data_IF_486875260389
#
_entry.id   IF_486875260389
#
_cell.length_a   1.000
_cell.length_b   1.000
_cell.length_c   1.000
_cell.angle_alpha   90.00
_cell.angle_beta   90.00
_cell.angle_gamma   90.00
#
_symmetry.space_group_name_H-M   'P 1'
#
loop_
_entity.id
_entity.type
_entity.pdbx_description
1 polymer ?
#
# COMPACT_ATOMS: atom_id res chain seq x y z
N UNK A 1 26.60 6.65 -1.66
CA UNK A 1 26.69 5.52 -1.99
C UNK A 1 25.57 5.27 -1.39
N UNK A 2 24.00 5.47 -1.14
CA UNK A 2 23.75 5.21 -0.39
C UNK A 2 22.85 3.63 -0.19
N UNK A 3 23.42 3.04 1.47
CA UNK A 3 23.18 1.76 1.46
C UNK A 3 21.63 1.48 0.94
N UNK A 4 21.58 0.33 -0.01
CA UNK A 4 20.10 -0.29 -0.04
C UNK A 4 19.50 -1.03 1.26
N UNK A 5 18.65 -0.37 1.52
CA UNK A 5 18.24 -1.56 2.19
C UNK A 5 17.63 -3.07 2.43
N UNK A 6 17.68 -3.51 3.36
CA UNK A 6 17.22 -5.53 3.04
C UNK A 6 15.58 -5.08 2.57
N UNK A 7 15.30 -5.74 1.71
CA UNK A 7 13.94 -6.30 1.39
C UNK A 7 13.14 -6.84 1.64
N UNK A 8 11.78 -6.21 2.51
CA UNK A 8 11.39 -6.95 3.81
C UNK A 8 10.12 -7.37 2.95
N UNK A 9 9.22 -6.62 1.76
CA UNK A 9 8.15 -7.06 1.21
C UNK A 9 8.19 -7.06 0.20
N UNK A 10 7.47 -8.06 -1.19
CA UNK A 10 7.64 -7.52 -2.39
C UNK A 10 6.21 -8.07 -2.53
N UNK A 11 5.12 -7.16 -3.70
CA UNK A 11 4.03 -7.58 -4.42
C UNK A 11 4.21 -7.61 -5.72
N UNK A 12 3.45 -8.63 -6.26
CA UNK A 12 4.01 -8.48 -7.97
C UNK A 12 2.11 -8.57 -8.41
N UNK A 13 1.88 -7.32 -9.19
CA UNK A 13 0.84 -6.93 -9.86
C UNK A 13 1.00 -7.08 -11.58
N UNK A 14 -0.29 -6.77 -12.25
CA UNK A 14 -0.24 -7.73 -13.20
C UNK A 14 -1.03 -6.36 -13.99
N UNK A 15 -0.99 -5.65 -15.38
CA UNK A 15 -1.38 -5.47 -16.20
C UNK A 15 -2.48 -6.09 -16.76
N UNK A 16 -3.26 -5.21 -17.90
CA UNK A 16 -4.62 -5.68 -18.52
C UNK A 16 -3.74 -6.47 -19.84
N UNK A 17 -2.57 -5.93 -20.10
CA UNK A 17 -1.72 -6.41 -21.25
C UNK A 17 -1.40 -7.95 -20.74
N UNK A 18 -1.24 -8.44 -19.60
CA UNK A 18 -0.27 -9.59 -19.15
C UNK A 18 1.58 -8.79 -18.50
N UNK A 19 1.46 -7.53 -18.31
CA UNK A 19 2.72 -7.28 -18.05
C UNK A 19 2.81 -7.49 -16.41
N UNK A 20 4.42 -7.57 -16.06
CA UNK A 20 4.59 -7.93 -14.66
C UNK A 20 4.98 -6.30 -14.36
N UNK A 21 4.33 -5.95 -13.47
CA UNK A 21 4.93 -5.19 -12.28
C UNK A 21 5.70 -5.69 -10.55
N UNK A 22 5.92 -5.22 -10.54
CA UNK A 22 6.66 -5.40 -8.80
C UNK A 22 6.90 -4.41 -8.35
N UNK A 23 6.27 -4.35 -6.81
CA UNK A 23 6.43 -3.09 -5.59
C UNK A 23 7.22 -4.09 -4.67
N UNK A 24 8.28 -2.90 -4.44
CA UNK A 24 8.73 -3.87 -2.95
C UNK A 24 9.06 -2.66 -2.28
N UNK A 25 9.11 -2.91 -0.65
CA UNK A 25 9.82 -2.55 0.26
C UNK A 25 10.90 -2.57 0.84
N UNK A 26 11.32 -1.34 1.50
CA UNK A 26 12.82 -2.14 1.63
C UNK A 26 12.49 -1.51 3.41
N UNK A 27 13.43 -2.08 4.20
CA UNK A 27 13.62 -2.07 5.57
C UNK A 27 13.69 -0.55 6.36
N UNK A 28 12.75 -0.61 6.77
CA UNK A 28 12.96 1.18 7.62
C UNK A 28 14.37 0.90 8.18
N UNK A 29 14.87 2.50 7.94
CA UNK A 29 16.29 2.72 8.38
C UNK A 29 16.42 4.51 8.91
N UNK A 30 17.33 4.51 10.02
CA UNK A 30 17.69 5.35 10.50
C UNK A 30 18.14 6.28 9.70
N UNK A 31 17.43 8.00 8.95
CA UNK A 31 17.91 8.26 8.68
C UNK A 31 18.25 10.10 9.23
N UNK A 32 18.30 10.03 10.70
CA UNK A 32 18.61 11.09 11.52
C UNK A 32 18.76 10.87 12.53
N UNK A 33 19.17 11.37 13.44
CA UNK A 33 19.10 11.08 15.13
C UNK A 33 18.12 10.23 15.64
N UNK A 34 16.75 11.37 15.03
CA UNK A 34 15.54 11.30 15.67
C UNK A 34 14.72 10.92 14.01
N UNK A 35 14.82 10.71 13.52
CA UNK A 35 14.59 10.54 11.65
C UNK A 35 14.36 8.90 11.65
N UNK A 36 13.36 8.55 10.75
CA UNK A 36 13.34 7.23 10.39
C UNK A 36 12.98 7.53 8.61
N UNK A 37 13.43 7.21 7.90
CA UNK A 37 12.97 6.58 6.59
C UNK A 37 12.82 5.31 5.89
N UNK A 38 11.53 5.00 5.01
CA UNK A 38 11.23 3.47 4.59
C UNK A 38 11.49 3.76 3.20
N UNK A 39 11.89 2.94 2.20
CA UNK A 39 12.14 3.21 1.24
C UNK A 39 11.36 2.18 0.10
N UNK A 40 10.67 2.49 -0.56
CA UNK A 40 10.08 1.71 -2.20
C UNK A 40 10.42 2.02 -3.39
N UNK A 41 10.12 0.45 -3.88
CA UNK A 41 10.10 0.69 -5.81
C UNK A 41 9.24 0.16 -6.11
N UNK A 42 8.89 0.65 -7.49
CA UNK A 42 7.43 0.01 -8.37
C UNK A 42 8.51 -0.10 -9.83
N UNK A 43 8.50 -0.92 -9.80
CA UNK A 43 9.49 -1.42 -11.71
C UNK A 43 8.27 -2.17 -12.66
N UNK A 44 8.29 -1.87 -13.84
CA UNK A 44 8.10 -2.78 -14.43
C UNK A 44 6.69 -2.43 -15.34
N UNK A 45 6.10 -2.76 -16.81
CA UNK A 45 5.11 -2.15 -17.87
C UNK A 45 5.56 -0.51 -18.12
N UNK A 46 6.97 -0.50 -17.94
CA UNK A 46 7.33 1.12 -18.38
C UNK A 46 7.49 2.43 -17.28
N UNK A 47 6.96 1.72 -15.99
CA UNK A 47 7.44 1.88 -14.38
C UNK A 47 8.62 1.90 -13.97
N UNK A 48 9.38 3.09 -13.70
CA UNK A 48 10.49 3.03 -12.74
C UNK A 48 10.52 3.91 -11.94
N UNK A 49 10.29 4.17 -10.72
CA UNK A 49 9.80 4.69 -9.40
C UNK A 49 10.43 3.99 -8.49
N UNK A 50 11.12 4.93 -7.56
CA UNK A 50 11.79 4.88 -7.17
C UNK A 50 11.89 6.10 -5.92
N UNK A 51 11.35 5.64 -4.12
CA UNK A 51 11.47 6.70 -3.31
C UNK A 51 11.63 6.37 -1.65
N UNK A 52 12.22 7.44 -1.49
CA UNK A 52 12.61 7.23 0.23
C UNK A 52 12.01 8.24 1.02
N UNK A 53 10.62 7.61 1.77
CA UNK A 53 9.78 8.35 2.59
C UNK A 53 10.42 8.55 3.79
N UNK A 54 11.24 9.35 3.86
CA UNK A 54 11.76 10.18 5.47
C UNK A 54 10.81 11.03 6.17
N UNK A 55 11.30 11.42 7.32
CA UNK A 55 10.61 12.43 8.10
C UNK A 55 9.59 12.16 9.30
N UNK A 56 10.01 10.47 9.37
CA UNK A 56 9.24 9.77 10.62
C UNK A 56 9.61 9.89 11.63
N UNK A 57 8.86 9.86 12.83
CA UNK A 57 9.29 9.79 14.19
C UNK A 57 10.18 8.54 14.51
N UNK A 58 9.30 7.41 14.10
CA UNK A 58 9.69 5.68 14.08
C UNK A 58 9.63 5.10 12.89
N UNK A 59 10.21 3.48 12.80
CA UNK A 59 10.67 2.70 12.08
C UNK A 59 8.76 2.27 11.50
N UNK A 60 7.74 2.40 12.29
CA UNK A 60 6.42 1.81 12.29
C UNK A 60 5.92 3.04 11.12
N UNK A 61 5.91 4.20 11.67
CA UNK A 61 5.44 5.13 10.75
C UNK A 61 6.14 5.62 9.11
N UNK A 62 7.31 5.34 9.03
CA UNK A 62 8.75 5.55 8.07
C UNK A 62 7.71 4.30 6.97
N UNK A 63 7.83 3.01 7.64
CA UNK A 63 6.63 1.81 6.99
C UNK A 63 5.72 2.24 6.50
N UNK A 64 4.77 3.06 6.84
CA UNK A 64 3.30 3.03 6.87
C UNK A 64 3.25 4.41 5.67
N UNK A 65 4.02 4.95 5.83
CA UNK A 65 4.32 6.21 4.96
C UNK A 65 4.62 5.64 3.93
N UNK A 66 5.40 4.35 3.35
CA UNK A 66 5.93 4.07 2.13
C UNK A 66 4.91 3.26 1.64
N UNK A 67 3.77 2.51 2.47
CA UNK A 67 3.14 1.85 1.76
C UNK A 67 1.92 2.66 1.55
N UNK A 68 1.35 4.00 1.77
CA UNK A 68 0.43 4.69 1.74
C UNK A 68 1.38 5.54 -0.10
N UNK A 69 2.66 5.58 0.16
CA UNK A 69 3.57 6.67 -1.17
C UNK A 69 3.64 5.45 -2.27
N UNK A 70 3.36 4.32 -1.61
CA UNK A 70 3.40 3.42 -3.22
C UNK A 70 1.83 3.22 -3.80
N UNK A 71 0.62 3.39 -2.92
CA UNK A 71 -0.43 3.36 -3.16
C UNK A 71 -0.92 4.58 -3.82
N UNK A 72 -0.58 5.26 -3.61
CA UNK A 72 -0.72 7.04 -4.63
C UNK A 72 -0.05 6.90 -6.01
N UNK A 73 1.04 6.29 -5.86
CA UNK A 73 2.16 6.07 -7.51
C UNK A 73 1.01 5.23 -8.03
N UNK A 74 0.49 4.16 -7.36
CA UNK A 74 -0.19 3.25 -8.97
C UNK A 74 -1.62 3.62 -8.26
N UNK A 75 -2.08 4.21 -7.60
CA UNK A 75 -3.62 5.30 -8.45
C UNK A 75 -3.30 6.44 -9.27
N UNK A 76 -2.12 6.95 -9.12
CA UNK A 76 -1.62 8.10 -10.23
C UNK A 76 -1.25 7.32 -11.58
N UNK A 77 -0.26 6.30 -11.36
CA UNK A 77 -0.54 5.26 -12.66
C UNK A 77 -1.32 5.25 -13.53
N UNK A 78 -1.70 5.87 -14.56
CA UNK A 78 -2.45 5.37 -15.85
C UNK A 78 -2.34 4.40 -16.27
N UNK A 79 -2.12 2.85 -15.78
CA UNK A 79 -1.84 1.50 -15.95
C UNK A 79 -2.80 1.03 -15.45
N UNK A 80 -3.61 0.20 -15.64
CA UNK A 80 -4.48 -0.66 -15.63
C UNK A 80 -4.19 -1.95 -14.65
N UNK A 81 -3.52 -1.62 -13.32
CA UNK A 81 -3.18 -2.62 -12.70
C UNK A 81 -4.14 -3.73 -11.66
N UNK A 82 -3.52 -4.61 -11.58
CA UNK A 82 -4.26 -5.80 -10.72
C UNK A 82 -3.84 -6.56 -9.33
N UNK A 83 -4.04 -6.72 -8.38
CA UNK A 83 -3.68 -8.17 -7.67
C UNK A 83 -4.45 -9.74 -7.70
N UNK A 84 -2.95 -10.52 -7.75
CA UNK A 84 -3.88 -11.89 -8.51
C UNK A 84 -5.32 -11.68 -9.35
N UNK A 85 -6.15 -12.37 -9.17
CA UNK A 85 -7.51 -12.35 -9.44
C UNK A 85 -8.50 -11.16 -9.48
N UNK A 86 -8.01 -10.22 -8.86
CA UNK A 86 -8.44 -8.86 -8.90
C UNK A 86 -9.16 -8.03 -9.86
N UNK A 87 -9.94 -7.21 -9.66
CA UNK A 87 -10.43 -6.51 -10.65
C UNK A 87 -9.02 -5.45 -11.14
N UNK A 88 -9.44 -4.48 -12.30
CA UNK A 88 -8.48 -3.26 -12.51
C UNK A 88 -8.42 -2.56 -11.06
N UNK A 89 -7.54 -1.70 -11.06
CA UNK A 89 -7.48 -0.69 -9.71
C UNK A 89 -7.20 -1.46 -8.37
N UNK A 90 -7.48 -2.90 -8.14
CA UNK A 90 -7.34 -3.47 -6.97
C UNK A 90 -6.08 -4.09 -6.87
N UNK A 91 -5.08 -3.63 -6.13
CA UNK A 91 -3.55 -3.62 -5.68
C UNK A 91 -3.32 -4.42 -4.73
N UNK A 92 -4.42 -4.07 -3.94
CA UNK A 92 -4.22 -5.48 -2.55
C UNK A 92 -3.62 -4.44 -1.73
N UNK A 93 -3.14 -3.06 -1.99
CA UNK A 93 -2.48 -2.19 -0.94
C UNK A 93 -3.64 -1.49 -0.15
N UNK A 94 -4.04 -1.38 1.50
CA UNK A 94 -4.92 -1.21 1.89
C UNK A 94 -4.80 0.63 1.60
N UNK A 95 -5.94 1.63 1.81
CA UNK A 95 -6.20 2.72 1.76
C UNK A 95 -6.16 3.40 3.40
N UNK A 96 -5.40 3.69 4.05
CA UNK A 96 -5.25 4.54 4.95
C UNK A 96 -6.46 5.04 5.69
N UNK A 97 -7.33 5.53 6.33
CA UNK A 97 -7.74 6.45 6.87
C UNK A 97 -7.33 7.75 7.68
N UNK A 98 -7.10 8.55 7.45
CA UNK A 98 -6.66 9.41 8.29
C UNK A 98 -6.64 10.09 9.57
N UNK A 99 -6.31 9.85 10.81
CA UNK A 99 -6.51 10.22 11.34
C UNK A 99 -6.88 11.20 12.27
N UNK A 100 -6.63 12.26 11.32
CA UNK A 100 -6.97 13.48 11.42
C UNK A 100 -8.40 14.00 11.15
N UNK A 101 -9.28 12.87 10.79
CA UNK A 101 -10.97 12.79 10.79
C UNK A 101 -11.57 12.72 11.59
N UNK A 102 -10.78 12.40 13.33
CA UNK A 102 -11.32 12.45 14.24
C UNK A 102 -12.10 11.20 14.36
N UNK A 103 -12.97 10.58 15.75
CA UNK A 103 -13.21 9.45 15.53
C UNK A 103 -14.76 9.32 15.31
N UNK A 104 -15.15 10.16 14.82
CA UNK A 104 -16.72 9.95 14.03
C UNK A 104 -16.51 9.68 12.62
N UNK A 105 -15.48 10.16 12.20
CA UNK A 105 -15.28 9.53 10.91
C UNK A 105 -14.79 8.28 10.78
N UNK A 106 -14.16 7.81 11.77
CA UNK A 106 -13.32 6.45 11.84
C UNK A 106 -14.62 5.39 12.38
N UNK A 107 -15.75 5.58 13.34
CA UNK A 107 -16.47 4.58 13.33
C UNK A 107 -17.82 4.64 12.93
N UNK A 108 -17.66 5.71 11.38
CA UNK A 108 -18.72 5.74 10.67
C UNK A 108 -18.46 4.85 9.30
N UNK A 109 -16.59 4.70 9.14
CA UNK A 109 -16.12 4.14 8.15
C UNK A 109 -16.28 2.26 8.51
N UNK A 110 -15.69 2.36 9.52
CA UNK A 110 -15.98 0.82 10.19
C UNK A 110 -17.34 0.16 10.46
N UNK A 111 -18.18 1.26 10.40
CA UNK A 111 -19.48 0.95 10.37
C UNK A 111 -19.75 0.01 9.02
N UNK A 112 -19.48 1.19 8.14
CA UNK A 112 -19.94 0.87 6.59
C UNK A 112 -19.16 -0.71 6.13
N UNK A 113 -18.01 -0.40 6.56
CA UNK A 113 -17.46 -2.31 6.26
C UNK A 113 -17.88 -3.25 7.07
N UNK A 114 -18.35 -2.86 8.31
CA UNK A 114 -18.77 -4.43 9.29
C UNK A 114 -20.00 -4.18 8.23
N UNK A 115 -20.85 -3.12 7.92
CA UNK A 115 -22.64 -3.71 7.28
C UNK A 115 -21.83 -4.88 6.08
N UNK A 116 -21.00 -3.94 5.34
CA UNK A 116 -20.61 -4.92 4.06
C UNK A 116 -19.96 -6.30 4.31
N UNK A 117 -19.12 -5.95 5.11
CA UNK A 117 -18.97 -7.76 5.59
C UNK A 117 -20.27 -8.39 6.12
N UNK A 118 -20.98 -8.08 6.73
CA UNK A 118 -22.31 -8.96 7.03
C UNK A 118 -22.87 -9.55 5.73
N UNK A 119 -23.39 -8.01 4.95
CA UNK A 119 -23.72 -8.38 3.77
C UNK A 119 -23.18 -9.70 2.80
N UNK A 120 -22.05 -9.95 2.83
CA UNK A 120 -21.46 -10.82 2.37
C UNK A 120 -20.98 -11.98 2.79
N UNK A 121 -20.88 -11.78 4.18
CA UNK A 121 -20.36 -13.23 5.01
C UNK A 121 -21.79 -13.72 5.46
N UNK A 122 -23.37 -13.09 5.10
CA UNK A 122 -24.34 -14.18 4.72
C UNK A 122 -24.27 -15.20 4.06
N UNK A 123 -23.39 -16.16 4.76
CA UNK A 123 -23.33 -17.76 4.18
C UNK A 123 -24.88 -18.48 4.51
N UNK A 124 -25.44 -18.58 3.32
CA UNK A 124 -26.61 -19.34 3.66
C UNK A 124 -25.89 -20.80 3.41
N UNK A 125 -25.75 -21.71 4.82
CA UNK A 125 -25.43 -22.79 4.75
C UNK A 125 -26.54 -23.77 4.54
N UNK A 126 -26.12 -24.38 3.16
CA UNK A 126 -27.30 -24.96 2.63
C UNK A 126 -28.21 -25.90 3.68
N UNK A 127 -28.68 -26.46 4.18
CA UNK A 127 -29.89 -27.54 3.84
C UNK A 127 -30.16 -28.12 2.80
#
# INVERSE_FOLDING_TARGET
MTQQGSVIATRVLTTDTEEVVSVTIFAPRKSGEEEWSCEFAIAGAGLDIRRDCSGSSDALAALLLSIHGVRAHLESARVGLRWEDGDLGDFGIPRPIPTSYGPAVEARLIKVVNDEVARLSAIKWGK
#
